data_IF_821655955630
#
_entry.id   IF_821655955630
#
_cell.length_a   1.000
_cell.length_b   1.000
_cell.length_c   1.000
_cell.angle_alpha   90.00
_cell.angle_beta   90.00
_cell.angle_gamma   90.00
#
_symmetry.space_group_name_H-M   'P 1'
#
loop_
_entity.id
_entity.type
_entity.pdbx_description
1 polymer ?
#
# COMPACT_ATOMS: atom_id res chain seq x y z
N UNK A 1 2.25 -3.32 -10.89
CA UNK A 1 1.73 -4.44 -12.16
C UNK A 1 2.95 -5.70 -11.72
N UNK A 2 3.81 -5.60 -12.00
CA UNK A 2 4.72 -6.96 -11.68
C UNK A 2 4.46 -8.14 -10.02
N UNK A 3 4.39 -6.89 -8.79
CA UNK A 3 4.22 -7.80 -7.69
C UNK A 3 2.41 -7.83 -7.07
N UNK A 4 1.44 -7.57 -8.27
CA UNK A 4 0.06 -7.79 -8.44
C UNK A 4 -0.09 -9.05 -8.94
N UNK A 5 0.48 -9.01 -10.17
CA UNK A 5 -0.18 -9.59 -11.09
C UNK A 5 1.30 -10.99 -12.19
N UNK A 6 2.31 -10.47 -12.28
CA UNK A 6 3.57 -11.08 -13.03
C UNK A 6 3.48 -10.30 -14.56
N UNK A 7 2.76 -8.82 -14.65
CA UNK A 7 2.41 -8.41 -15.62
C UNK A 7 0.66 -9.34 -16.75
N UNK A 8 0.48 -10.53 -15.44
CA UNK A 8 -0.71 -10.95 -16.72
C UNK A 8 -1.66 -10.19 -16.02
N UNK A 9 -2.33 -9.86 -17.42
CA UNK A 9 -4.06 -8.78 -16.99
C UNK A 9 -4.95 -9.82 -16.86
N UNK A 10 -5.42 -10.90 -17.21
CA UNK A 10 -6.44 -12.12 -16.80
C UNK A 10 -6.32 -12.42 -15.53
N UNK A 11 -5.63 -12.34 -14.34
CA UNK A 11 -5.51 -13.02 -13.00
C UNK A 11 -6.53 -12.29 -12.09
N UNK A 12 -7.00 -13.55 -11.35
CA UNK A 12 -7.71 -13.23 -10.45
C UNK A 12 -7.29 -14.00 -9.54
N UNK A 13 -6.78 -12.96 -8.18
CA UNK A 13 -5.93 -13.56 -6.84
C UNK A 13 -7.34 -14.63 -5.86
N UNK A 14 -6.71 -15.47 -5.49
CA UNK A 14 -7.36 -16.46 -4.18
C UNK A 14 -7.89 -15.38 -3.28
N UNK A 15 -7.85 -13.88 -3.58
CA UNK A 15 -8.71 -13.34 -2.30
C UNK A 15 -9.82 -12.17 -3.12
N UNK A 16 -9.75 -12.65 -4.76
CA UNK A 16 -10.74 -11.45 -5.24
C UNK A 16 -10.05 -10.16 -6.42
N UNK A 17 -9.10 -10.20 -5.68
CA UNK A 17 -8.12 -9.17 -5.93
C UNK A 17 -7.91 -9.44 -7.77
N UNK A 18 -8.29 -8.48 -8.90
CA UNK A 18 -8.34 -8.44 -10.28
C UNK A 18 -7.28 -7.95 -11.10
N UNK A 19 -7.00 -8.53 -12.21
CA UNK A 19 -6.45 -7.98 -13.54
C UNK A 19 -4.67 -7.44 -12.84
N UNK A 20 -4.50 -6.68 -13.58
CA UNK A 20 -2.92 -6.55 -14.03
C UNK A 20 -2.41 -5.58 -12.68
N UNK A 21 -2.90 -4.79 -12.11
CA UNK A 21 -2.55 -3.90 -10.44
C UNK A 21 -3.64 -4.20 -9.66
N UNK A 22 -4.07 -6.01 -9.52
CA UNK A 22 -4.29 -6.74 -8.30
C UNK A 22 -5.14 -5.55 -7.59
N UNK A 23 -6.50 -5.36 -8.15
CA UNK A 23 -7.58 -4.71 -7.13
C UNK A 23 -8.83 -5.22 -7.07
N UNK A 24 -8.94 -4.65 -5.84
CA UNK A 24 -10.21 -5.28 -5.04
C UNK A 24 -11.52 -4.97 -5.62
N UNK A 25 -12.67 -6.11 -6.38
CA UNK A 25 -13.90 -5.40 -6.56
C UNK A 25 -14.12 -3.76 -6.22
N UNK A 26 -14.26 -4.14 -4.46
CA UNK A 26 -14.70 -2.38 -4.27
C UNK A 26 -14.19 -1.48 -4.27
N UNK A 27 -13.25 -1.48 -4.81
CA UNK A 27 -12.38 -0.85 -4.79
C UNK A 27 -12.14 -0.04 -6.14
N UNK A 28 -12.75 -1.37 -7.21
CA UNK A 28 -12.79 -1.11 -8.53
C UNK A 28 -14.15 0.03 -8.73
N UNK A 29 -15.23 -0.70 -7.98
CA UNK A 29 -16.22 0.19 -7.89
C UNK A 29 -16.49 2.03 -7.70
N UNK A 30 -15.70 1.70 -6.38
CA UNK A 30 -15.31 3.46 -6.08
C UNK A 30 -14.79 4.43 -7.10
N UNK A 31 -13.83 3.91 -8.09
CA UNK A 31 -13.41 4.46 -9.26
C UNK A 31 -13.92 4.32 -10.56
N UNK A 32 -15.12 3.42 -10.37
CA UNK A 32 -16.17 3.39 -11.88
C UNK A 32 -15.63 2.49 -12.60
N UNK A 33 -14.77 1.55 -11.99
CA UNK A 33 -14.73 0.62 -12.33
C UNK A 33 -15.56 -1.02 -12.22
N UNK A 34 -16.12 -2.28 -13.37
CA UNK A 34 -16.66 -3.18 -12.80
C UNK A 34 -15.61 -4.02 -12.39
N UNK A 35 -16.53 -5.02 -11.95
CA UNK A 35 -15.26 -6.38 -11.84
C UNK A 35 -14.95 -7.19 -12.86
N UNK A 36 -15.51 -7.16 -14.44
CA UNK A 36 -15.00 -7.53 -15.65
C UNK A 36 -14.13 -6.84 -16.06
N UNK A 37 -14.55 -5.15 -15.90
CA UNK A 37 -13.36 -4.51 -16.30
C UNK A 37 -12.16 -4.14 -15.89
N UNK A 38 -11.80 -4.40 -14.92
CA UNK A 38 -10.86 -4.77 -13.47
C UNK A 38 -9.73 -5.73 -14.76
N UNK A 39 -10.11 -6.48 -15.93
CA UNK A 39 -9.23 -7.02 -16.15
C UNK A 39 -8.99 -6.79 -17.34
N UNK A 40 -9.27 -5.71 -17.75
CA UNK A 40 -8.43 -4.98 -19.03
C UNK A 40 -7.29 -4.02 -18.72
N UNK A 41 -6.38 -3.91 -19.13
CA UNK A 41 -5.00 -3.42 -18.73
C UNK A 41 -5.74 -2.07 -18.03
N UNK A 42 -6.18 -1.31 -19.27
CA UNK A 42 -6.07 0.14 -19.25
C UNK A 42 -6.79 0.68 -18.25
N UNK A 43 -7.93 -0.06 -17.82
CA UNK A 43 -9.12 0.36 -17.32
C UNK A 43 -8.23 0.31 -15.73
N UNK A 44 -7.47 -1.17 -15.54
CA UNK A 44 -6.60 -1.39 -14.29
C UNK A 44 -5.79 -0.16 -13.68
N UNK A 45 -4.64 0.23 -14.71
CA UNK A 45 -3.82 1.03 -14.52
C UNK A 45 -4.39 2.27 -14.19
N UNK A 46 -5.28 2.57 -14.55
CA UNK A 46 -6.38 4.03 -14.37
C UNK A 46 -6.81 4.01 -12.88
N UNK A 47 -7.46 2.82 -12.82
CA UNK A 47 -8.02 2.98 -11.32
C UNK A 47 -6.77 2.88 -10.26
N UNK A 48 -5.93 1.89 -10.60
CA UNK A 48 -4.78 2.08 -9.60
C UNK A 48 -4.19 3.24 -9.68
N UNK A 49 -3.90 4.26 -10.29
CA UNK A 49 -3.41 5.24 -10.22
C UNK A 49 -4.14 6.80 -9.64
N UNK A 50 -5.80 6.25 -9.93
CA UNK A 50 -6.52 7.34 -9.26
C UNK A 50 -6.67 6.63 -7.61
N UNK A 51 -6.26 5.54 -7.24
CA UNK A 51 -6.13 4.78 -5.84
C UNK A 51 -5.11 5.67 -5.41
N UNK A 52 -3.71 4.89 -6.20
CA UNK A 52 -2.32 5.87 -5.68
C UNK A 52 -2.69 7.71 -5.39
N UNK A 53 -3.23 7.99 -5.68
CA UNK A 53 -3.08 9.87 -5.83
C UNK A 53 -4.27 9.99 -4.66
N UNK A 54 -5.40 9.23 -4.46
CA UNK A 54 -6.13 9.28 -3.12
C UNK A 54 -5.23 8.68 -2.40
N UNK A 55 -4.61 8.46 -2.04
CA UNK A 55 -3.76 7.65 -0.61
C UNK A 55 -2.76 8.39 -1.04
N UNK A 56 -1.80 8.94 -1.58
CA UNK A 56 -0.93 9.41 -1.48
C UNK A 56 -1.42 11.15 -0.48
N UNK A 57 -2.68 11.96 -1.42
CA UNK A 57 -3.23 13.23 -0.87
C UNK A 57 -3.51 12.77 0.91
N UNK A 58 -4.03 11.37 1.18
CA UNK A 58 -4.22 10.96 2.90
C UNK A 58 -3.52 11.70 3.72
N UNK A 59 -1.49 11.38 3.01
CA UNK A 59 -0.60 11.50 3.67
C UNK A 59 0.27 12.97 3.85
N UNK A 60 -0.29 13.58 2.63
CA UNK A 60 0.43 14.76 2.30
C UNK A 60 1.20 15.87 3.14
N UNK A 61 0.39 16.22 3.94
CA UNK A 61 0.45 16.96 5.01
C UNK A 61 1.58 16.50 6.20
N UNK A 62 1.21 15.47 6.81
CA UNK A 62 2.20 13.91 7.36
C UNK A 62 3.56 13.94 7.04
N UNK A 63 3.43 13.60 6.28
CA UNK A 63 4.99 13.00 5.56
C UNK A 63 5.13 13.70 3.84
N UNK A 64 5.44 14.93 4.76
CA UNK A 64 6.36 16.36 3.54
C UNK A 64 7.66 15.59 2.63
N UNK A 65 8.49 14.51 2.75
CA UNK A 65 9.43 14.15 1.78
C UNK A 65 8.65 13.10 1.09
N UNK A 66 8.87 13.13 -0.17
CA UNK A 66 8.41 12.74 -1.58
C UNK A 66 8.72 11.09 -1.19
N UNK A 67 9.56 11.01 -1.07
CA UNK A 67 10.55 9.82 -1.30
C UNK A 67 9.67 8.54 -0.07
N UNK A 68 9.72 9.38 1.18
CA UNK A 68 8.98 8.36 2.18
C UNK A 68 7.91 8.39 1.87
N UNK A 69 6.81 9.42 1.45
CA UNK A 69 5.56 9.03 0.92
C UNK A 69 5.54 8.26 -0.12
N UNK A 70 5.89 8.37 -1.05
CA UNK A 70 5.82 7.17 -1.93
C UNK A 70 5.54 5.39 -1.07
N UNK A 71 7.11 5.79 -0.52
CA UNK A 71 7.14 4.51 0.50
C UNK A 71 5.40 4.10 1.09
N UNK A 72 5.35 4.66 1.84
CA UNK A 72 3.68 4.96 2.81
C UNK A 72 2.83 4.42 1.91
N UNK A 73 2.58 5.80 0.76
CA UNK A 73 1.72 5.22 -0.11
C UNK A 73 1.54 3.73 -1.15
N UNK A 74 2.51 3.44 -1.35
CA UNK A 74 2.85 2.24 -1.67
C UNK A 74 2.78 0.96 -0.60
N UNK A 75 2.64 0.80 0.66
CA UNK A 75 2.27 -0.24 1.93
C UNK A 75 0.71 0.31 1.96
N UNK A 76 -0.19 1.25 1.40
CA UNK A 76 -1.26 1.51 2.16
C UNK A 76 -1.72 0.76 1.02
N UNK A 77 -1.75 0.61 -0.42
CA UNK A 77 -1.92 -0.04 -1.90
C UNK A 77 -2.10 -1.14 -1.19
N UNK A 78 -1.00 -1.69 -0.51
CA UNK A 78 -1.05 -3.10 -0.36
C UNK A 78 -1.97 -3.60 0.65
N UNK A 79 -1.79 -2.75 1.51
CA UNK A 79 -2.35 -3.55 3.49
C UNK A 79 -3.46 -2.46 3.49
N UNK A 80 -3.92 -1.61 2.77
CA UNK A 80 -4.56 -0.48 3.24
C UNK A 80 -4.73 0.39 3.97
N UNK A 81 -5.11 1.81 3.86
CA UNK A 81 -4.96 3.25 4.17
C UNK A 81 -5.21 3.38 5.75
N UNK A 82 -6.25 2.57 6.27
CA UNK A 82 -6.68 2.15 7.58
C UNK A 82 -5.78 1.91 8.03
N UNK A 83 -4.81 0.70 7.80
CA UNK A 83 -3.54 -0.14 8.43
C UNK A 83 -2.59 1.43 8.51
N UNK A 84 -1.92 1.92 7.27
CA UNK A 84 -1.09 2.74 8.03
C UNK A 84 -1.73 4.35 8.56
N UNK A 85 -2.74 4.38 8.84
CA UNK A 85 -3.29 5.36 10.19
C UNK A 85 -2.97 4.80 11.53
N UNK A 86 -3.09 3.67 11.61
CA UNK A 86 -3.19 2.88 12.41
C UNK A 86 -1.67 3.17 13.08
N UNK A 87 -1.14 2.72 12.26
CA UNK A 87 0.81 2.78 12.29
C UNK A 87 1.22 4.14 12.31
N UNK A 88 0.34 5.41 11.74
CA UNK A 88 1.24 6.19 12.08
C UNK A 88 0.99 6.86 13.94
N UNK A 89 -0.60 6.59 14.41
CA UNK A 89 -1.20 6.61 15.68
C UNK A 89 0.09 5.98 16.89
N UNK A 90 0.69 4.58 16.44
CA UNK A 90 1.55 3.95 17.16
C UNK A 90 2.28 4.41 17.15
N UNK A 91 3.14 4.97 15.69
CA UNK A 91 4.36 5.86 15.84
C UNK A 91 4.49 7.21 16.45
N UNK A 92 3.31 7.34 17.15
CA UNK A 92 3.31 8.72 17.93
C UNK A 92 3.05 8.39 19.27
N UNK A 93 2.06 7.29 19.56
CA UNK A 93 2.06 6.83 21.04
C UNK A 93 3.38 6.34 21.70
N UNK A 94 4.09 5.20 20.97
CA UNK A 94 5.11 4.88 21.20
C UNK A 94 6.75 5.68 20.96
N UNK A 95 6.66 6.63 20.36
CA UNK A 95 7.87 7.64 20.56
C UNK A 95 8.53 6.94 18.80
N UNK A 96 7.84 6.64 17.98
CA UNK A 96 8.40 6.11 16.49
C UNK A 96 8.44 7.71 15.77
N UNK A 97 9.17 7.83 14.34
CA UNK A 97 8.83 9.30 13.94
C UNK A 97 7.66 8.84 12.75
N UNK A 98 6.94 9.28 13.20
CA UNK A 98 5.48 9.09 12.45
C UNK A 98 5.35 10.40 10.87
N UNK A 99 6.46 10.79 10.31
CA UNK A 99 6.74 11.94 9.69
C UNK A 99 7.69 11.14 8.15
N UNK A 100 7.74 9.83 8.23
CA UNK A 100 8.66 8.82 7.83
C UNK A 100 8.41 7.11 7.55
N UNK A 101 8.94 6.70 6.37
CA UNK A 101 8.58 5.54 6.27
C UNK A 101 9.90 4.26 7.02
N UNK A 102 11.42 5.33 6.64
CA UNK A 102 12.42 4.18 7.60
C UNK A 102 12.21 4.41 9.01
N UNK A 103 12.37 3.55 9.88
CA UNK A 103 12.79 3.52 11.07
C UNK A 103 11.33 4.30 11.93
N UNK A 104 10.19 4.63 11.52
CA UNK A 104 9.39 5.14 11.53
C UNK A 104 7.95 4.40 11.51
N UNK A 105 7.24 5.29 10.70
CA UNK A 105 5.97 4.19 10.07
C UNK A 105 6.07 3.06 9.71
N UNK A 106 7.35 2.26 9.36
CA UNK A 106 7.42 0.62 9.25
C UNK A 106 8.00 0.19 10.37
N UNK A 107 8.68 0.73 11.52
CA UNK A 107 8.25 0.01 12.46
C UNK A 107 7.18 0.18 13.14
N UNK A 108 6.57 0.80 13.39
CA UNK A 108 4.95 0.58 14.05
C UNK A 108 4.28 -0.10 13.22
N UNK A 109 4.04 0.09 11.97
CA UNK A 109 3.43 -1.39 10.96
C UNK A 109 4.04 -2.79 11.43
N UNK A 110 4.57 -3.40 11.62
CA UNK A 110 5.30 -4.06 12.06
C UNK A 110 4.66 -4.72 13.40
N UNK A 111 5.07 -4.08 14.43
CA UNK A 111 4.19 -3.87 15.30
C UNK A 111 2.87 -4.53 15.63
N UNK A 112 2.12 -4.48 14.37
CA UNK A 112 0.92 -4.62 14.73
C UNK A 112 0.68 -6.03 14.32
N UNK A 113 1.56 -6.84 13.99
CA UNK A 113 1.91 -8.59 13.97
C UNK A 113 1.56 -9.14 15.77
N UNK A 114 1.34 -8.33 16.72
CA UNK A 114 1.70 -8.72 18.08
C UNK A 114 0.06 -7.81 18.67
N UNK A 115 -0.40 -8.82 19.39
CA UNK A 115 -1.73 -8.63 20.17
C UNK A 115 -1.85 -7.43 21.16
N UNK A 116 -1.07 -6.97 21.90
CA UNK A 116 -0.63 -5.75 22.37
C UNK A 116 -0.77 -4.83 21.77
N UNK A 117 -0.21 -4.58 20.67
CA UNK A 117 -0.35 -3.06 19.42
C UNK A 117 -1.59 -3.35 18.80
N UNK A 118 -2.05 -4.47 18.50
CA UNK A 118 -2.77 -4.41 17.19
C UNK A 118 -4.17 -4.64 18.41
N UNK A 119 -4.70 -4.63 19.04
CA UNK A 119 -5.71 -4.39 20.17
C UNK A 119 -5.49 -3.10 20.58
N UNK A 120 -4.37 -2.13 20.83
CA UNK A 120 -4.30 -1.23 21.36
C UNK A 120 -5.55 -0.08 20.94
N UNK A 121 -5.94 0.61 21.96
CA UNK A 121 -7.68 1.55 21.35
C UNK A 121 -6.71 2.85 20.32
N UNK A 122 -5.17 3.01 20.39
CA UNK A 122 -4.96 3.55 19.06
C UNK A 122 -5.10 2.89 17.08
N UNK A 123 -5.03 1.42 17.76
CA UNK A 123 -5.82 0.77 16.25
C UNK A 123 -7.09 0.35 15.99
N UNK A 124 -7.31 0.70 14.94
CA UNK A 124 -9.35 0.52 14.26
C UNK A 124 -9.29 -0.36 13.44
N UNK A 125 -8.02 -0.80 12.55
CA UNK A 125 -8.01 -2.16 11.50
C UNK A 125 -7.56 -3.25 12.00
N UNK A 126 -7.14 -3.50 13.47
CA UNK A 126 -6.47 -4.84 13.44
C UNK A 126 -5.61 -5.59 13.35
N UNK A 127 -5.15 -6.23 13.32
CA UNK A 127 -3.99 -7.66 13.08
C UNK A 127 -3.53 -7.09 11.57
N UNK A 128 -2.34 -6.77 11.28
CA UNK A 128 -1.67 -6.87 9.95
C UNK A 128 -0.41 -7.64 10.21
N UNK A 129 0.21 -8.59 9.04
CA UNK A 129 1.29 -8.84 9.00
C UNK A 129 2.12 -7.63 8.37
N UNK A 130 3.04 -6.69 9.07
CA UNK A 130 3.35 -5.56 8.61
C UNK A 130 4.94 -6.06 7.64
N UNK A 131 5.74 -7.39 8.18
CA UNK A 131 6.53 -7.72 7.40
C UNK A 131 6.41 -7.98 6.38
N UNK A 132 5.48 -8.67 5.87
CA UNK A 132 4.71 -8.86 4.22
C UNK A 132 4.39 -7.64 3.70
N UNK A 133 4.08 -6.84 4.14
CA UNK A 133 4.00 -5.25 3.81
C UNK A 133 5.37 -4.35 3.30
N UNK A 134 6.39 -4.53 4.17
CA UNK A 134 7.74 -3.94 3.95
C UNK A 134 8.46 -4.73 2.80
N UNK A 135 8.20 -5.73 2.84
CA UNK A 135 8.68 -6.71 2.07
C UNK A 135 8.46 -6.09 0.63
N UNK A 136 6.56 -5.92 0.45
CA UNK A 136 6.13 -5.34 -0.90
C UNK A 136 6.83 -3.96 -1.21
N UNK A 137 6.72 -2.92 -0.48
CA UNK A 137 7.45 -1.76 -0.89
C UNK A 137 8.84 -1.99 -0.82
N UNK A 138 9.50 -2.52 -0.47
CA UNK A 138 11.16 -2.77 -0.92
C UNK A 138 11.54 -3.26 -2.35
N UNK A 139 10.36 -4.38 -2.71
CA UNK A 139 10.70 -5.28 -3.49
C UNK A 139 10.33 -4.12 -4.88
N UNK A 140 8.94 -3.69 -4.65
CA UNK A 140 8.47 -2.46 -5.39
C UNK A 140 9.68 -1.55 -5.85
N UNK A 141 10.50 -0.93 -5.12
CA UNK A 141 11.19 0.40 -5.07
C UNK A 141 12.39 -0.34 -6.13
N UNK A 142 12.80 -1.91 -5.27
CA UNK A 142 14.55 -1.84 -5.95
C UNK A 142 13.74 -2.27 -7.10
N UNK A 143 12.80 -2.80 -7.85
CA UNK A 143 11.94 -3.07 -9.53
C UNK A 143 12.13 -1.56 -10.19
N UNK A 144 12.16 -0.85 -9.25
CA UNK A 144 11.91 0.43 -9.83
C UNK A 144 13.65 1.32 -10.61
N UNK A 145 13.97 0.94 -9.52
CA UNK A 145 15.61 1.15 -9.36
C UNK A 145 16.22 0.61 -10.85
N UNK A 146 15.53 -0.90 -10.81
CA UNK A 146 16.40 -1.61 -11.71
C UNK A 146 15.82 -1.67 -13.37
N UNK A 147 14.55 -0.89 -13.51
CA UNK A 147 14.30 -0.28 -14.87
C UNK A 147 15.18 0.81 -15.06
N UNK A 148 14.95 2.47 -14.37
CA UNK A 148 15.60 2.79 -14.63
C UNK A 148 16.94 2.57 -15.42
N UNK A 149 17.83 1.88 -14.68
CA UNK A 149 19.05 1.41 -14.99
C UNK A 149 19.25 1.23 -16.45
N UNK A 150 18.00 0.05 -16.70
CA UNK A 150 18.49 -0.80 -17.97
C UNK A 150 17.74 0.94 -19.32
N UNK A 151 17.17 1.81 -19.00
CA UNK A 151 16.61 2.69 -20.23
C UNK A 151 17.58 4.37 -20.34
N UNK A 152 19.03 3.52 -19.71
CA UNK A 152 20.43 4.33 -20.07
C UNK A 152 21.11 3.22 -20.48
#
# INVERSE_FOLDING_TARGET
AYQESNFRPEVVGWSGARGLMGIMPRTGKIYGASTKELLDPAVSVRVAVDCLRSIDALFINQITNREERIKVTLAAYNAGPAHLQDAVRLAQKYGYASDRWEGGIETALRLKSEAKYYNDPACRAGYLRGKGVASYVDQVIARYHGYLSRSH
#
